data_IF_791881360462
#
_entry.id   IF_791881360462
#
_cell.length_a   1.000
_cell.length_b   1.000
_cell.length_c   1.000
_cell.angle_alpha   90.00
_cell.angle_beta   90.00
_cell.angle_gamma   90.00
#
_symmetry.space_group_name_H-M   'P 1'
#
loop_
_entity.id
_entity.type
_entity.pdbx_description
1 polymer ?
#
# COMPACT_ATOMS: atom_id res chain seq x y z
N UNK A 1 -0.57 -12.91 -8.79
CA UNK A 1 0.44 -11.97 -9.48
C UNK A 1 0.71 -11.27 -8.73
N UNK A 2 2.61 -11.89 -8.32
CA UNK A 2 3.28 -10.55 -7.95
C UNK A 2 3.85 -9.67 -9.13
N UNK A 3 2.89 -8.46 -9.03
CA UNK A 3 3.60 -7.11 -9.64
C UNK A 3 4.74 -6.87 -9.20
N UNK A 4 6.21 -6.94 -9.38
CA UNK A 4 7.31 -6.58 -9.63
C UNK A 4 7.38 -4.78 -10.17
N UNK A 5 6.22 -4.14 -10.93
CA UNK A 5 6.14 -3.41 -11.54
C UNK A 5 4.91 -2.26 -11.36
N UNK A 6 4.63 -2.29 -10.21
CA UNK A 6 3.85 -0.99 -9.09
C UNK A 6 4.22 0.13 -8.72
N UNK A 7 3.31 0.79 -8.10
CA UNK A 7 3.62 2.14 -7.66
C UNK A 7 4.96 2.34 -6.19
N UNK A 8 4.66 0.58 -5.71
CA UNK A 8 5.73 0.62 -4.78
C UNK A 8 6.50 -0.34 -4.94
N UNK A 9 7.27 -0.36 -6.64
CA UNK A 9 8.31 -1.05 -7.20
C UNK A 9 9.20 -1.27 -5.89
N UNK A 10 9.75 -0.22 -5.92
CA UNK A 10 11.03 0.29 -5.36
C UNK A 10 10.89 0.68 -3.48
N UNK A 11 9.77 0.53 -3.06
CA UNK A 11 9.96 0.52 -1.69
C UNK A 11 9.66 -0.99 -1.03
N UNK A 12 9.75 -2.15 -2.12
CA UNK A 12 9.40 -3.27 -1.79
C UNK A 12 10.86 -4.29 -1.87
N UNK A 13 12.19 -3.17 -1.49
CA UNK A 13 13.32 -3.47 -1.40
C UNK A 13 13.65 -3.08 -0.01
N UNK A 14 13.25 -2.19 0.39
CA UNK A 14 13.17 -1.44 2.36
C UNK A 14 12.31 -1.50 2.98
N UNK A 15 11.07 -1.91 2.50
CA UNK A 15 9.82 -2.00 3.48
C UNK A 15 9.21 -3.72 2.39
N UNK A 16 8.88 -4.72 3.68
CA UNK A 16 8.18 -5.87 3.03
C UNK A 16 6.63 -5.53 3.34
N UNK A 17 6.23 -5.47 1.76
CA UNK A 17 4.80 -5.35 2.11
C UNK A 17 3.83 -6.52 2.55
N UNK A 18 4.71 -7.88 2.89
CA UNK A 18 3.66 -8.52 3.56
C UNK A 18 2.86 -8.35 5.09
N UNK A 19 3.19 -7.65 5.46
CA UNK A 19 2.63 -7.00 6.86
C UNK A 19 1.73 -6.14 6.72
N UNK A 20 1.48 -5.26 5.63
CA UNK A 20 0.62 -4.20 5.50
C UNK A 20 0.04 -4.63 4.66
N UNK A 21 0.22 -5.77 3.89
CA UNK A 21 -1.07 -6.41 3.08
C UNK A 21 -2.21 -7.43 4.06
N UNK A 22 -1.46 -8.20 4.99
CA UNK A 22 -2.29 -9.07 5.70
C UNK A 22 -3.18 -7.97 6.96
N UNK A 23 -2.61 -6.74 7.00
CA UNK A 23 -3.85 -5.72 7.89
C UNK A 23 -4.00 -5.17 7.24
N UNK A 24 -4.13 -4.66 5.69
CA UNK A 24 -4.96 -4.20 5.07
C UNK A 24 -6.28 -5.33 4.86
N UNK A 25 -5.92 -6.49 4.49
CA UNK A 25 -6.86 -7.33 4.48
C UNK A 25 -8.10 -7.63 5.38
N UNK A 26 -7.21 -7.90 7.00
CA UNK A 26 -8.29 -7.81 7.75
C UNK A 26 -9.11 -6.18 8.08
N UNK A 27 -8.66 -5.35 7.91
CA UNK A 27 -9.03 -3.88 8.45
C UNK A 27 -10.51 -4.13 6.91
N UNK A 28 -9.98 -3.64 6.41
CA UNK A 28 -11.02 -4.36 4.76
C UNK A 28 -12.04 -5.04 4.92
N UNK A 29 -11.78 -6.35 5.45
CA UNK A 29 -13.04 -7.21 5.91
C UNK A 29 -13.68 -6.69 6.99
N UNK A 30 -12.79 -6.08 8.34
CA UNK A 30 -13.88 -5.75 9.14
C UNK A 30 -14.46 -4.54 8.67
N UNK A 31 -14.42 -3.88 7.90
CA UNK A 31 -15.10 -2.55 7.79
C UNK A 31 -16.02 -3.10 6.48
N UNK A 32 -16.54 -3.88 5.91
CA UNK A 32 -17.28 -4.67 4.71
C UNK A 32 -16.83 -4.42 3.36
N UNK A 33 -15.50 -4.38 3.73
CA UNK A 33 -15.27 -3.68 2.21
C UNK A 33 -14.82 -2.10 2.02
N UNK A 34 -14.99 -1.36 2.89
CA UNK A 34 -15.01 0.03 3.10
C UNK A 34 -13.41 0.98 2.24
N UNK A 35 -13.79 1.38 1.06
CA UNK A 35 -12.70 1.64 0.33
C UNK A 35 -11.95 2.84 0.98
N UNK A 36 -12.35 3.31 2.10
CA UNK A 36 -11.76 5.02 3.29
C UNK A 36 -10.63 3.96 3.74
N UNK A 37 -10.40 2.76 4.21
CA UNK A 37 -9.75 1.71 4.58
C UNK A 37 -8.31 1.59 4.38
N UNK A 38 -9.05 0.48 2.65
CA UNK A 38 -7.99 0.36 1.92
C UNK A 38 -7.23 1.77 1.30
N UNK A 39 -7.84 3.00 1.19
CA UNK A 39 -6.86 4.23 0.86
C UNK A 39 -6.11 4.66 2.22
N UNK A 40 -6.39 4.19 2.88
CA UNK A 40 -5.71 4.87 4.54
C UNK A 40 -4.71 3.99 4.46
N UNK A 41 -4.70 2.30 4.49
CA UNK A 41 -3.64 1.50 4.72
C UNK A 41 -2.44 1.73 3.64
N UNK A 42 -3.19 2.47 2.19
CA UNK A 42 -2.30 2.66 0.96
C UNK A 42 -1.58 3.86 1.73
N UNK A 43 -1.82 4.83 1.71
CA UNK A 43 -1.02 6.35 2.42
C UNK A 43 -0.34 5.86 3.79
N UNK A 44 -0.59 4.79 4.86
CA UNK A 44 0.43 4.19 5.24
C UNK A 44 1.66 3.56 5.09
N UNK A 45 1.24 3.34 4.06
CA UNK A 45 2.44 2.30 3.11
C UNK A 45 3.29 3.24 2.63
N UNK A 46 2.66 3.87 1.38
CA UNK A 46 3.60 4.89 1.40
C UNK A 46 4.39 6.11 2.01
N UNK A 47 3.73 6.69 2.94
CA UNK A 47 4.36 7.20 4.07
C UNK A 47 5.44 6.76 4.47
N UNK A 48 5.31 5.04 4.77
CA UNK A 48 6.37 4.28 5.46
C UNK A 48 7.49 4.05 4.66
N UNK A 49 7.33 4.17 2.97
CA UNK A 49 7.85 3.66 2.00
C UNK A 49 9.20 5.01 1.41
N UNK A 50 8.49 6.38 1.95
CA UNK A 50 9.34 7.69 1.76
C UNK A 50 10.02 8.19 2.58
N UNK A 51 9.77 7.56 4.21
CA UNK A 51 10.30 7.69 5.50
C UNK A 51 12.00 6.99 5.25
N UNK A 52 11.68 6.00 4.67
CA UNK A 52 12.64 4.83 3.89
C UNK A 52 13.86 5.58 3.20
N UNK A 53 13.21 6.56 2.35
CA UNK A 53 13.61 6.59 0.95
C UNK A 53 13.59 6.43 -0.36
N UNK A 54 12.40 5.42 -0.15
CA UNK A 54 11.84 4.83 -1.49
C UNK A 54 10.91 5.98 -2.50
N UNK A 55 10.90 6.06 -3.76
CA UNK A 55 10.42 6.44 -4.88
C UNK A 55 8.84 6.12 -4.61
N UNK A 56 7.68 6.51 -4.50
CA UNK A 56 6.79 6.00 -5.23
C UNK A 56 6.07 6.63 -5.66
N UNK A 57 5.51 6.14 -6.65
CA UNK A 57 4.89 6.83 -8.20
C UNK A 57 3.60 6.78 -7.79
N UNK A 58 2.85 7.46 -8.68
CA UNK A 58 1.43 7.45 -8.70
C UNK A 58 0.77 6.35 -8.15
N UNK A 59 0.17 6.18 -7.33
CA UNK A 59 -0.88 5.19 -6.40
C UNK A 59 -2.53 5.61 -6.34
N UNK A 60 -2.60 6.84 -6.28
CA UNK A 60 -3.60 7.38 -5.94
C UNK A 60 -5.00 7.31 -7.37
N UNK A 61 -4.27 7.78 -8.38
CA UNK A 61 -5.08 7.68 -9.79
C UNK A 61 -5.70 6.23 -9.50
N UNK A 62 -4.58 5.18 -9.77
CA UNK A 62 -4.94 3.75 -10.22
C UNK A 62 -5.57 2.98 -9.07
N UNK A 63 -5.90 3.04 -7.51
CA UNK A 63 -6.60 2.55 -6.55
C UNK A 63 -8.05 3.41 -6.51
N UNK A 64 -8.14 4.44 -6.73
CA UNK A 64 -9.26 5.75 -6.74
C UNK A 64 -9.20 5.81 -5.07
N UNK A 65 -8.18 6.32 -4.54
CA UNK A 65 -7.98 6.85 -3.51
C UNK A 65 -7.32 8.52 -4.51
#
# INVERSE_FOLDING_TARGET
>A
KKSFQGPFRACHEVVRPQEFYRDCLYDVCMSDGAKSILCQVLDAYAATCQQRGALVQDWRTPSGC
#
